data_IF_347992161113
#
_entry.id   IF_347992161113
#
_cell.length_a   1.000
_cell.length_b   1.000
_cell.length_c   1.000
_cell.angle_alpha   90.00
_cell.angle_beta   90.00
_cell.angle_gamma   90.00
#
_symmetry.space_group_name_H-M   'P 1'
#
loop_
_entity.id
_entity.type
_entity.pdbx_description
1 polymer ?
#
# COMPACT_ATOMS: atom_id res chain seq x y z
N UNK A 1 15.36 6.00 21.22
CA UNK A 1 15.74 6.97 19.64
C UNK A 1 15.05 8.02 19.56
N UNK A 2 15.29 8.48 19.02
CA UNK A 2 14.43 9.90 18.85
C UNK A 2 13.80 9.78 17.75
N UNK A 3 12.37 10.55 17.63
CA UNK A 3 11.27 10.25 16.33
C UNK A 3 12.11 10.34 14.96
N UNK A 4 12.67 11.46 15.13
CA UNK A 4 13.24 11.94 13.77
C UNK A 4 13.87 10.99 13.15
N UNK A 5 14.95 9.69 14.11
CA UNK A 5 15.83 8.93 13.90
C UNK A 5 15.26 7.63 13.14
N UNK A 6 14.16 7.49 13.62
CA UNK A 6 13.21 6.59 13.35
C UNK A 6 12.36 6.39 11.57
N UNK A 7 12.23 7.96 11.93
CA UNK A 7 11.62 7.95 10.48
C UNK A 7 12.61 7.89 9.29
N UNK A 8 13.67 8.69 9.72
CA UNK A 8 14.89 8.60 8.94
C UNK A 8 15.23 7.38 8.28
N UNK A 9 15.23 6.05 9.35
CA UNK A 9 15.43 5.01 8.99
C UNK A 9 13.90 4.26 8.15
N UNK A 10 13.14 4.54 8.48
CA UNK A 10 11.96 3.86 7.39
C UNK A 10 12.43 4.89 6.16
N UNK A 11 12.87 5.60 5.98
CA UNK A 11 12.72 6.53 4.75
C UNK A 11 14.06 5.52 3.98
N UNK A 12 15.58 5.59 4.68
CA UNK A 12 16.35 4.91 4.16
C UNK A 12 15.63 3.25 2.96
N UNK A 13 14.85 2.57 4.31
CA UNK A 13 14.34 1.34 3.54
C UNK A 13 13.05 1.37 2.46
N UNK A 14 12.64 2.42 2.55
CA UNK A 14 11.36 2.89 1.84
C UNK A 14 11.88 3.15 -0.02
N UNK A 15 13.22 3.96 0.37
CA UNK A 15 14.07 4.21 -1.07
C UNK A 15 14.97 2.77 -1.45
N UNK A 16 15.32 2.01 -0.74
CA UNK A 16 15.80 0.64 -1.08
C UNK A 16 14.66 0.00 -1.48
N UNK A 17 13.67 -0.12 -1.01
CA UNK A 17 12.39 -1.24 -1.30
C UNK A 17 12.11 -0.72 -3.14
N UNK A 18 11.94 1.12 -2.82
CA UNK A 18 11.58 1.46 -4.39
C UNK A 18 12.79 1.19 -5.32
N UNK A 19 13.78 1.56 -5.04
CA UNK A 19 14.95 1.53 -5.98
C UNK A 19 14.47 -0.15 -7.03
N UNK A 20 13.76 -0.90 -6.49
CA UNK A 20 13.48 -2.63 -7.38
C UNK A 20 12.13 -2.39 -7.58
N UNK A 21 11.41 -1.96 -7.18
CA UNK A 21 9.61 -1.57 -7.26
C UNK A 21 9.92 -0.59 -7.91
N UNK A 22 8.72 -0.69 -9.32
CA UNK A 22 8.78 0.59 -10.08
C UNK A 22 6.88 0.59 -10.55
N UNK A 23 6.02 0.89 -10.71
CA UNK A 23 4.75 0.82 -10.91
C UNK A 23 4.20 1.58 -12.02
N UNK A 24 3.59 1.02 -13.31
CA UNK A 24 3.19 1.28 -14.17
C UNK A 24 1.35 1.38 -14.37
N UNK A 25 0.90 1.77 -15.73
CA UNK A 25 -0.57 1.25 -15.29
C UNK A 25 -1.05 0.46 -15.53
N UNK A 26 -0.58 -0.39 -15.91
CA UNK A 26 -0.68 -1.74 -16.25
C UNK A 26 -1.09 -2.51 -14.46
N UNK A 27 0.38 -2.63 -14.05
CA UNK A 27 0.78 -2.83 -13.10
C UNK A 27 1.56 -1.72 -11.86
N UNK A 28 0.11 -1.11 -11.16
CA UNK A 28 0.36 -0.01 -10.33
C UNK A 28 0.93 -0.39 -8.89
N UNK A 29 1.97 0.50 -8.69
CA UNK A 29 2.53 0.10 -7.27
C UNK A 29 1.67 0.68 -6.12
N UNK A 30 1.35 -0.18 -5.06
CA UNK A 30 0.46 0.07 -4.02
C UNK A 30 1.53 0.65 -2.66
N UNK A 31 1.26 2.03 -2.59
CA UNK A 31 2.65 2.25 -1.40
C UNK A 31 1.26 2.28 -0.44
N UNK A 32 2.18 1.70 0.85
CA UNK A 32 0.83 1.87 2.14
C UNK A 32 1.95 3.23 2.99
N UNK A 33 1.04 3.41 4.05
CA UNK A 33 1.34 4.76 5.39
C UNK A 33 0.77 3.95 6.25
N UNK A 34 1.26 4.26 7.72
CA UNK A 34 0.76 4.02 8.50
C UNK A 34 0.89 4.48 9.59
N UNK A 35 0.29 5.68 10.11
CA UNK A 35 0.63 6.09 11.25
C UNK A 35 0.49 5.45 12.87
N UNK A 36 -0.04 6.12 13.91
CA UNK A 36 -0.78 5.75 15.26
C UNK A 36 -1.98 5.47 14.81
N UNK A 37 -2.88 6.42 14.35
CA UNK A 37 -4.44 6.16 14.19
C UNK A 37 -4.67 5.99 13.12
N UNK A 38 -4.43 6.18 12.13
CA UNK A 38 -4.74 6.37 10.56
C UNK A 38 -4.03 5.11 9.32
N UNK A 39 -4.46 4.28 8.70
CA UNK A 39 -3.81 3.90 7.67
C UNK A 39 -4.33 4.30 6.35
N UNK A 40 -3.22 4.38 5.29
CA UNK A 40 -3.49 5.22 4.14
C UNK A 40 -3.32 4.23 2.95
N UNK A 41 -3.87 3.81 1.82
CA UNK A 41 -3.13 2.99 0.85
C UNK A 41 -3.64 4.32 -0.63
N UNK A 42 -2.34 3.94 -1.57
CA UNK A 42 -2.35 4.72 -2.82
C UNK A 42 -2.08 3.59 -3.30
N UNK A 43 -2.65 3.17 -4.71
CA UNK A 43 -2.68 2.95 -6.28
C UNK A 43 -1.56 4.19 -7.09
N UNK A 44 -0.39 3.92 -7.65
CA UNK A 44 0.42 4.68 -8.02
C UNK A 44 0.89 4.36 -9.28
N UNK A 45 0.70 5.18 -10.55
CA UNK A 45 1.41 4.77 -11.78
C UNK A 45 2.54 5.83 -11.42
N UNK A 46 3.74 5.09 -11.38
CA UNK A 46 4.83 6.01 -11.58
C UNK A 46 5.56 6.87 -12.94
N UNK A 47 4.75 6.48 -13.68
CA UNK A 47 5.42 6.45 -15.19
C UNK A 47 4.31 8.25 -15.39
N UNK A 48 3.44 7.97 -15.31
CA UNK A 48 2.41 9.32 -14.94
C UNK A 48 2.32 10.14 -14.10
N UNK A 49 2.85 9.81 -12.69
CA UNK A 49 2.81 10.14 -11.47
C UNK A 49 1.31 10.50 -11.51
N UNK A 50 0.23 9.51 -11.91
CA UNK A 50 -1.07 9.76 -10.78
C UNK A 50 -1.50 8.69 -9.89
N UNK A 51 -2.20 8.50 -9.30
CA UNK A 51 -2.95 8.11 -8.34
C UNK A 51 -4.12 7.96 -8.67
N UNK A 52 -4.23 6.04 -9.30
CA UNK A 52 -5.72 5.58 -9.86
C UNK A 52 -6.30 5.32 -8.66
N UNK A 53 -5.90 4.87 -7.53
CA UNK A 53 -6.82 4.48 -6.65
C UNK A 53 -6.26 5.03 -4.94
N UNK A 54 -6.94 5.43 -4.06
CA UNK A 54 -7.21 5.72 -2.68
C UNK A 54 -8.20 5.10 -1.68
N UNK A 55 -7.46 4.82 -0.74
CA UNK A 55 -8.10 4.48 0.91
C UNK A 55 -7.15 5.06 1.83
N UNK A 56 -8.75 5.49 3.14
CA UNK A 56 -7.75 5.63 4.36
C UNK A 56 -9.03 4.96 5.21
N UNK A 57 -8.34 4.50 6.36
CA UNK A 57 -9.13 3.91 7.17
C UNK A 57 -8.50 4.05 8.49
N UNK A 58 -8.87 3.30 9.89
CA UNK A 58 -8.14 3.18 11.26
C UNK A 58 -7.02 2.45 11.04
N UNK A 59 -6.38 2.83 11.79
CA UNK A 59 -4.44 1.96 11.55
C UNK A 59 -5.08 0.26 12.75
N UNK A 60 -6.41 0.00 12.56
CA UNK A 60 -6.47 -1.92 13.39
C UNK A 60 -6.49 -2.82 12.39
N UNK A 61 -6.31 -3.96 12.62
CA UNK A 61 -6.48 -5.09 11.21
C UNK A 61 -7.57 -5.35 11.25
N UNK A 62 -8.78 -4.96 11.71
CA UNK A 62 -10.52 -5.24 11.47
C UNK A 62 -10.71 -4.20 9.83
N UNK A 63 -9.87 -3.07 10.39
CA UNK A 63 -10.29 -2.09 9.49
C UNK A 63 -9.51 -1.73 8.14
N UNK A 64 -8.17 -2.41 8.34
CA UNK A 64 -7.47 -2.55 7.01
C UNK A 64 -7.57 -3.53 6.15
N UNK A 65 -8.72 -4.77 7.04
CA UNK A 65 -9.16 -5.71 6.18
C UNK A 65 -10.68 -5.26 4.87
N UNK A 66 -11.19 -4.26 5.72
CA UNK A 66 -12.44 -3.53 5.21
C UNK A 66 -12.00 -2.79 4.11
N UNK A 67 -10.31 -1.95 4.10
CA UNK A 67 -10.01 -1.55 2.99
C UNK A 67 -9.31 -2.13 2.31
N UNK A 68 -8.79 -3.41 2.58
CA UNK A 68 -8.35 -3.73 1.18
C UNK A 68 -9.34 -4.61 0.43
N UNK A 69 -11.13 -5.37 0.89
CA UNK A 69 -12.04 -4.94 -0.05
C UNK A 69 -11.95 -4.27 -0.62
N UNK A 70 -12.44 -2.73 -0.27
CA UNK A 70 -12.62 -1.66 -0.71
C UNK A 70 -11.72 -1.34 -1.45
N UNK A 71 -10.48 -1.04 -1.73
CA UNK A 71 -9.57 -0.76 -2.73
C UNK A 71 -9.81 -1.83 -3.84
N UNK A 72 -9.61 -2.96 -3.49
CA UNK A 72 -9.92 -4.21 -4.44
C UNK A 72 -11.37 -3.55 -5.31
N UNK A 73 -12.59 -3.61 -4.73
CA UNK A 73 -13.68 -3.15 -5.25
C UNK A 73 -13.18 -2.09 -6.37
N UNK A 74 -12.28 -1.20 -5.87
CA UNK A 74 -12.14 0.41 -6.52
C UNK A 74 -10.98 -0.09 -7.80
N UNK A 75 -9.90 -0.89 -7.56
CA UNK A 75 -8.60 -1.37 -8.68
C UNK A 75 -9.82 -1.80 -9.79
N UNK A 76 -11.08 -2.94 -9.78
CA UNK A 76 -11.65 -3.38 -10.51
C UNK A 76 -11.95 -2.61 -11.45
N UNK A 77 -12.89 -1.96 -10.79
CA UNK A 77 -13.68 -1.25 -11.27
C UNK A 77 -12.61 -0.28 -12.42
N UNK A 78 -11.33 0.48 -11.88
CA UNK A 78 -10.28 0.69 -12.96
C UNK A 78 -9.61 -0.41 -13.80
N UNK A 79 -10.21 -1.19 -13.57
CA UNK A 79 -9.90 -2.67 -14.28
C UNK A 79 -8.28 -3.13 -14.33
N UNK A 80 -7.85 -2.52 -13.42
CA UNK A 80 -6.64 -3.14 -12.89
C UNK A 80 -6.60 -4.63 -11.73
N UNK A 81 -5.60 -5.72 -12.48
CA UNK A 81 -6.06 -6.97 -11.28
C UNK A 81 -4.11 -7.19 -11.16
N UNK A 82 -3.47 -6.62 -11.37
CA UNK A 82 -2.14 -7.30 -11.11
C UNK A 82 -1.51 -5.79 -10.69
N UNK A 83 -1.05 -6.09 -9.55
CA UNK A 83 -0.23 -4.57 -9.21
C UNK A 83 1.15 -5.26 -8.33
N UNK A 84 1.63 -3.77 -7.90
CA UNK A 84 3.20 -4.52 -6.80
C UNK A 84 2.71 -3.86 -5.30
N UNK A 85 2.93 -4.47 -4.49
CA UNK A 85 2.81 -4.05 -2.93
C UNK A 85 4.19 -3.64 -2.61
N UNK A 86 4.26 -2.05 -2.61
CA UNK A 86 5.21 -1.20 -1.87
C UNK A 86 4.90 -0.92 -0.28
N UNK A 87 5.76 -2.04 0.94
CA UNK A 87 5.36 -1.61 2.33
C UNK A 87 5.91 -0.59 2.98
N UNK A 88 6.51 0.21 2.14
CA UNK A 88 7.12 1.39 2.03
C UNK A 88 7.93 1.64 3.86
N UNK A 89 8.95 0.43 3.37
CA UNK A 89 9.86 0.25 4.98
C UNK A 89 9.09 -0.05 6.32
N UNK A 90 7.53 -0.54 5.98
CA UNK A 90 7.14 -1.21 7.52
C UNK A 90 7.46 -2.90 6.82
N UNK A 91 7.51 -3.30 8.52
CA UNK A 91 7.56 -4.98 7.87
C UNK A 91 5.75 -5.70 7.67
N UNK A 92 6.20 -6.74 6.74
CA UNK A 92 4.94 -7.56 6.76
C UNK A 92 4.42 -8.31 7.65
N UNK A 93 3.09 -8.03 8.63
CA UNK A 93 2.83 -7.98 9.29
C UNK A 93 1.74 -7.64 9.63
N UNK A 94 0.78 -7.97 10.92
CA UNK A 94 -0.15 -7.28 11.55
C UNK A 94 -0.99 -6.39 10.50
N UNK A 95 -1.51 -5.07 10.68
CA UNK A 95 -1.97 -4.37 9.73
C UNK A 95 -1.94 -4.33 8.59
N UNK A 96 -0.82 -4.81 7.86
CA UNK A 96 0.13 -4.31 6.35
C UNK A 96 -0.71 -5.90 5.95
N UNK A 97 -0.40 -6.77 6.60
CA UNK A 97 -0.53 -8.63 6.34
C UNK A 97 -2.10 -8.27 6.36
N UNK A 98 -2.97 -7.85 6.98
CA UNK A 98 -4.30 -8.19 7.27
C UNK A 98 -4.52 -7.48 5.97
N UNK A 99 -4.08 -6.15 5.42
CA UNK A 99 -4.90 -5.47 4.67
C UNK A 99 -4.36 -6.43 2.96
N UNK A 100 -3.01 -6.91 3.06
CA UNK A 100 -2.58 -7.86 1.58
C UNK A 100 -3.85 -9.07 1.78
N UNK A 101 -3.78 -9.48 2.68
CA UNK A 101 -4.40 -11.21 2.36
C UNK A 101 -6.07 -10.35 2.32
N UNK A 102 -6.50 -9.19 2.40
CA UNK A 102 -7.65 -9.34 2.35
C UNK A 102 -7.76 -8.54 0.86
N UNK A 103 -6.89 -7.74 0.05
CA UNK A 103 -6.48 -7.05 -1.11
C UNK A 103 -6.91 -8.41 -1.89
N UNK A 104 -6.14 -9.38 -2.19
CA UNK A 104 -5.86 -10.78 -2.33
C UNK A 104 -7.26 -11.47 -2.49
N UNK A 105 -7.84 -11.73 -1.66
CA UNK A 105 -9.62 -12.43 -1.44
C UNK A 105 -10.07 -11.53 -2.45
N UNK A 106 -9.83 -10.16 -2.35
CA UNK A 106 -10.72 -9.06 -3.34
C UNK A 106 -10.31 -9.29 -4.57
N UNK A 107 -9.42 -10.23 -5.34
CA UNK A 107 -8.84 -10.57 -6.41
C UNK A 107 -8.01 -9.90 -6.93
N UNK A 108 -7.35 -8.89 -5.87
CA UNK A 108 -5.60 -8.70 -6.73
C UNK A 108 -4.72 -9.13 -6.65
N UNK A 109 -3.91 -9.39 -7.90
CA UNK A 109 -2.98 -10.54 -8.10
C UNK A 109 -1.09 -9.30 -7.16
N UNK A 110 -0.91 -9.33 -6.38
CA UNK A 110 0.92 -9.30 -5.66
C UNK A 110 0.76 -10.40 -4.92
#
# INVERSE_FOLDING_TARGET
MSIAKKVLARQKRKARSRSRIHGTAQKPRVSVFRSLKRFFVQMIDDDNGITLVSGLSASNKGAAEKLGAEVAEKAKKAKIGTCVLDRSGYKYHGVIQSFADAARKGGLQF
#
